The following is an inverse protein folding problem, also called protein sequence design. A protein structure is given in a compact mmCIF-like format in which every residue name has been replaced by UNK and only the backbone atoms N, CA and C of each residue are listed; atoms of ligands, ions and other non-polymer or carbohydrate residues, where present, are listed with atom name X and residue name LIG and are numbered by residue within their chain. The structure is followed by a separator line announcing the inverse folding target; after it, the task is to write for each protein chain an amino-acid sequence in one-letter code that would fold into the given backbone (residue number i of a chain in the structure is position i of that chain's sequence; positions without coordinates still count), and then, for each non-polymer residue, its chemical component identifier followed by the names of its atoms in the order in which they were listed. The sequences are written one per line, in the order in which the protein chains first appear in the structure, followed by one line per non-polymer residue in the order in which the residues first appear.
data_IF_813004749160
#
_entry.id   IF_813004749160
#
_cell.length_a   1.000
_cell.length_b   1.000
_cell.length_c   1.000
_cell.angle_alpha   90.00
_cell.angle_beta   90.00
_cell.angle_gamma   90.00
#
_symmetry.space_group_name_H-M   'P 1'
#
loop_
_entity.id
_entity.type
_entity.pdbx_description
1 polymer ?
#
# COMPACT_ATOMS: atom_id res chain seq x y z
N UNK A 1 -27.16 1.89 7.33
CA UNK A 1 -26.61 2.82 8.08
C UNK A 1 -24.96 2.66 7.68
N UNK A 2 -24.26 3.96 7.75
CA UNK A 2 -23.15 3.38 7.12
C UNK A 2 -22.64 3.78 8.66
N UNK A 3 -21.70 2.73 8.98
CA UNK A 3 -20.60 2.14 10.37
C UNK A 3 -19.31 2.84 10.54
N UNK A 4 -18.41 2.43 9.40
CA UNK A 4 -17.44 2.80 9.08
C UNK A 4 -17.18 2.65 7.48
N UNK A 5 -15.61 3.57 6.97
CA UNK A 5 -14.91 3.26 5.89
C UNK A 5 -13.89 3.10 6.35
N UNK A 6 -13.40 2.41 5.97
CA UNK A 6 -11.84 2.02 6.18
C UNK A 6 -11.03 2.32 4.26
N UNK A 7 -9.80 2.94 4.45
CA UNK A 7 -9.68 3.28 2.94
C UNK A 7 -8.06 3.66 3.30
N UNK A 8 -7.85 2.37 3.07
CA UNK A 8 -6.14 2.19 2.92
C UNK A 8 -5.90 3.03 2.12
N UNK A 9 -6.21 3.26 0.69
CA UNK A 9 -5.34 4.13 -0.44
C UNK A 9 -5.04 5.69 0.54
N UNK A 10 -5.90 6.09 1.33
CA UNK A 10 -6.24 7.39 2.12
C UNK A 10 -4.40 7.10 2.71
N UNK A 11 -4.40 6.15 3.84
CA UNK A 11 -3.26 5.60 4.43
C UNK A 11 -2.45 5.59 4.33
N UNK A 12 -2.74 4.90 2.89
CA UNK A 12 -0.67 5.16 2.12
C UNK A 12 -0.55 5.77 0.78
N UNK A 13 -1.43 7.12 1.19
CA UNK A 13 -0.98 7.63 -0.25
C UNK A 13 0.62 8.30 -0.75
N UNK A 14 0.69 8.45 0.31
CA UNK A 14 2.43 8.97 0.37
C UNK A 14 3.35 7.71 -0.10
N UNK A 15 3.27 7.01 -0.01
CA UNK A 15 3.75 5.67 -0.04
C UNK A 15 4.05 5.27 -1.82
N UNK A 16 5.21 5.32 -2.28
CA UNK A 16 5.24 5.52 -3.67
C UNK A 16 6.20 4.50 -4.06
N UNK A 17 6.39 4.20 -5.48
CA UNK A 17 7.13 3.07 -6.26
C UNK A 17 8.22 3.99 -6.49
N UNK A 18 9.83 3.39 -5.24
CA UNK A 18 11.10 3.81 -5.63
C UNK A 18 11.92 3.27 -6.60
N UNK A 19 12.89 3.54 -7.17
CA UNK A 19 13.68 2.17 -8.29
C UNK A 19 15.18 2.39 -7.12
N UNK A 20 15.74 1.76 -6.67
CA UNK A 20 17.55 1.85 -6.39
C UNK A 20 18.28 2.21 -7.56
N UNK A 21 18.45 2.73 -8.15
CA UNK A 21 19.13 2.81 -9.11
C UNK A 21 20.99 2.53 -8.58
N UNK A 22 21.45 3.03 -7.41
CA UNK A 22 22.83 2.59 -6.69
C UNK A 22 22.32 1.98 -5.17
N UNK A 23 22.99 1.08 -5.04
CA UNK A 23 23.70 0.59 -3.49
C UNK A 23 24.93 0.38 -3.62
N UNK A 24 25.14 1.33 -2.48
CA UNK A 24 26.72 1.24 -1.67
C UNK A 24 27.07 0.99 -0.44
N UNK A 25 28.38 0.29 0.01
CA UNK A 25 28.36 -0.06 1.34
C UNK A 25 28.52 1.91 2.11
N UNK A 26 27.84 1.64 3.61
CA UNK A 26 27.39 2.20 4.31
C UNK A 26 28.79 2.89 4.54
N UNK A 27 30.01 3.86 4.66
CA UNK A 27 31.32 4.19 5.09
C UNK A 27 31.49 3.43 6.69
N UNK A 28 30.33 4.01 7.48
CA UNK A 28 30.56 3.84 8.94
C UNK A 28 29.34 2.75 9.55
N UNK A 29 28.93 1.82 8.42
CA UNK A 29 28.83 0.76 9.04
C UNK A 29 28.04 -0.70 8.33
N UNK A 30 28.69 -1.54 8.80
CA UNK A 30 28.57 -2.96 8.09
C UNK A 30 27.07 -3.76 7.57
N UNK A 31 26.36 -3.32 7.97
CA UNK A 31 25.00 -3.68 7.64
C UNK A 31 24.40 -2.68 7.43
N UNK A 32 24.72 -1.33 6.90
CA UNK A 32 24.09 -0.38 6.49
C UNK A 32 24.38 -0.29 4.80
N UNK A 33 23.55 0.16 3.82
CA UNK A 33 23.63 0.80 2.90
C UNK A 33 23.07 1.82 2.22
N UNK A 34 23.67 2.69 1.79
CA UNK A 34 23.80 3.91 1.42
C UNK A 34 22.87 3.75 -0.37
N UNK A 35 21.54 4.17 -0.15
CA UNK A 35 20.79 3.74 -1.98
C UNK A 35 20.65 5.09 -2.11
N UNK A 36 20.47 5.27 -3.91
CA UNK A 36 20.41 6.08 -4.61
C UNK A 36 19.00 5.93 -4.91
N UNK A 37 17.94 6.63 -4.53
CA UNK A 37 16.78 6.35 -5.06
C UNK A 37 16.18 7.20 -5.58
N UNK A 38 15.66 6.74 -7.30
CA UNK A 38 14.80 7.69 -8.18
C UNK A 38 13.44 7.56 -7.58
N UNK A 39 12.64 8.33 -7.34
CA UNK A 39 11.15 8.59 -7.26
C UNK A 39 10.08 9.44 -8.27
N UNK A 40 10.75 9.35 -9.17
CA UNK A 40 10.03 10.17 -10.78
C UNK A 40 10.79 11.32 -10.56
N UNK A 41 10.91 12.28 -9.68
CA UNK A 41 10.49 13.80 -9.22
C UNK A 41 11.86 14.23 -9.61
N UNK A 42 12.53 13.40 -8.11
CA UNK A 42 14.10 13.56 -8.37
C UNK A 42 14.92 12.13 -7.58
N UNK A 43 16.10 12.49 -7.14
CA UNK A 43 16.75 11.36 -6.71
C UNK A 43 17.08 11.77 -5.49
N UNK A 44 16.82 10.54 -4.67
CA UNK A 44 16.76 10.82 -2.98
C UNK A 44 18.20 9.80 -2.14
N UNK A 45 18.46 10.31 -1.17
CA UNK A 45 19.69 9.49 -0.55
C UNK A 45 18.91 8.98 0.69
N UNK A 46 19.21 7.25 0.80
CA UNK A 46 18.45 6.58 2.08
C UNK A 46 19.40 5.85 2.29
N UNK A 47 19.45 5.58 3.84
CA UNK A 47 20.38 4.60 4.53
C UNK A 47 19.45 3.54 4.45
N UNK A 48 19.48 2.55 4.15
CA UNK A 48 18.71 1.22 4.04
C UNK A 48 20.04 0.36 4.80
N UNK A 49 19.15 -0.95 5.46
CA UNK A 49 19.79 -1.60 6.76
C UNK A 49 19.13 -3.63 6.18
N UNK A 50 18.21 -3.23 5.10
CA UNK A 50 17.70 -4.26 4.11
C UNK A 50 18.58 -5.45 3.89
N UNK A 51 18.98 -6.55 4.25
CA UNK A 51 19.90 -7.55 2.93
C UNK A 51 19.36 -7.24 1.65
N UNK A 52 18.52 -6.94 1.52
CA UNK A 52 17.98 -7.38 0.05
C UNK A 52 18.12 -5.86 -1.24
N UNK A 53 18.38 -4.94 -0.12
CA UNK A 53 18.48 -3.76 -1.01
C UNK A 53 19.82 -4.20 -1.76
N UNK A 54 19.58 -3.70 -2.96
CA UNK A 54 20.55 -3.79 -4.03
C UNK A 54 19.79 -2.67 -5.33
N UNK A 55 21.22 -2.24 -5.76
CA UNK A 55 20.74 -1.86 -7.14
C UNK A 55 19.82 -2.41 -8.34
N UNK A 56 19.30 -1.74 -9.27
CA UNK A 56 18.37 -2.24 -9.68
C UNK A 56 17.06 -3.26 -9.32
N UNK A 57 16.65 -2.64 -7.85
CA UNK A 57 15.12 -3.52 -8.01
C UNK A 57 14.54 -2.03 -7.65
N UNK A 58 12.87 -2.32 -7.66
CA UNK A 58 12.12 -1.41 -7.44
C UNK A 58 11.32 -1.69 -6.12
N UNK A 59 11.08 -0.73 -4.93
CA UNK A 59 10.66 -0.99 -3.84
C UNK A 59 9.80 0.22 -3.70
N UNK A 60 8.79 0.52 -2.19
CA UNK A 60 8.22 1.14 -1.57
C UNK A 60 9.21 2.07 -0.87
N UNK A 61 8.68 3.15 -1.46
CA UNK A 61 9.50 4.15 -0.52
C UNK A 61 8.71 5.13 -0.48
N UNK A 62 9.12 5.74 1.02
CA UNK A 62 8.26 6.64 1.90
C UNK A 62 9.08 7.63 1.96
N UNK A 63 8.45 9.07 1.86
CA UNK A 63 9.15 10.05 2.03
C UNK A 63 8.77 10.54 3.47
N UNK A 64 9.82 11.87 3.59
CA UNK A 64 9.78 12.44 5.03
C UNK A 64 8.37 13.04 5.46
N UNK A 65 7.66 12.82 6.79
CA UNK A 65 6.58 13.55 6.57
C UNK A 65 5.06 12.37 6.62
N UNK A 66 5.53 11.15 5.87
CA UNK A 66 4.67 9.99 5.83
C UNK A 66 4.30 9.41 7.31
N UNK A 67 3.22 8.61 7.10
CA UNK A 67 3.10 7.94 8.53
C UNK A 67 2.88 6.91 8.09
N UNK A 68 3.51 5.98 8.96
CA UNK A 68 3.96 4.88 8.86
C UNK A 68 2.92 3.60 9.53
N UNK A 69 2.15 2.71 8.53
CA UNK A 69 0.85 2.29 8.93
C UNK A 69 1.46 1.31 10.34
N UNK A 70 2.26 0.39 10.56
CA UNK A 70 2.47 -0.44 11.49
C UNK A 70 2.30 0.18 12.87
N UNK A 71 3.27 1.73 12.96
CA UNK A 71 4.18 2.29 13.93
C UNK A 71 2.97 3.66 14.85
N UNK A 72 2.52 4.17 13.16
CA UNK A 72 1.79 5.60 13.71
C UNK A 72 3.29 6.90 13.65
N UNK A 73 4.20 6.59 13.81
CA UNK A 73 5.03 7.38 13.63
C UNK A 73 5.65 8.10 12.04
N UNK A 74 5.56 9.47 12.40
CA UNK A 74 6.06 10.15 11.31
C UNK A 74 7.51 9.98 11.06
N UNK A 75 7.90 9.89 9.84
CA UNK A 75 9.02 9.59 9.18
C UNK A 75 9.42 11.04 9.16
N UNK A 76 10.52 11.18 9.88
CA UNK A 76 11.40 12.54 9.72
C UNK A 76 12.61 12.19 8.79
N UNK A 77 13.66 13.25 8.43
CA UNK A 77 14.90 13.20 7.95
C UNK A 77 15.58 13.36 9.08
N UNK A 78 16.62 12.33 8.80
CA UNK A 78 17.51 11.98 9.37
C UNK A 78 18.91 11.82 9.31
N UNK A 79 19.87 11.74 9.95
CA UNK A 79 21.02 11.63 9.71
C UNK A 79 22.10 10.22 10.42
N UNK A 80 22.07 9.20 9.74
CA UNK A 80 22.61 7.73 10.46
C UNK A 80 23.50 7.19 10.11
N UNK A 81 24.19 7.35 11.38
CA UNK A 81 26.25 7.32 11.26
C UNK A 81 26.87 8.22 10.15
N UNK A 82 26.21 9.48 10.18
CA UNK A 82 26.97 10.35 9.73
C UNK A 82 26.51 10.64 8.06
N UNK A 83 25.39 10.13 7.54
CA UNK A 83 25.08 9.79 6.32
C UNK A 83 23.79 10.62 6.20
N UNK A 84 22.63 11.39 5.51
CA UNK A 84 21.71 11.69 5.52
C UNK A 84 20.79 10.28 5.09
N UNK A 85 19.50 10.45 5.09
CA UNK A 85 19.06 9.57 5.02
C UNK A 85 17.41 10.69 4.82
N UNK A 86 16.76 10.86 3.28
CA UNK A 86 15.46 11.55 2.89
C UNK A 86 14.06 10.80 2.56
N UNK A 87 14.27 9.33 3.73
CA UNK A 87 12.94 8.80 3.47
C UNK A 87 13.33 7.45 3.84
N UNK A 88 12.67 6.38 3.77
CA UNK A 88 12.50 4.98 3.81
C UNK A 88 12.47 3.96 2.56
N UNK A 89 13.00 2.89 2.30
CA UNK A 89 12.64 1.59 1.98
C UNK A 89 11.57 0.95 2.98
N UNK A 90 10.46 0.66 2.70
CA UNK A 90 9.70 -0.41 3.57
C UNK A 90 9.42 -1.50 3.57
N UNK A 91 9.64 -2.10 4.62
CA UNK A 91 9.21 -3.91 4.53
C UNK A 91 7.65 -3.90 5.09
N UNK A 92 7.39 -5.13 4.52
CA UNK A 92 5.87 -5.67 5.09
C UNK A 92 5.04 -5.22 6.35
N UNK A 93 6.40 -5.47 7.08
CA UNK A 93 6.28 -4.84 8.25
C UNK A 93 5.56 -3.40 8.89
N UNK A 94 6.33 -2.62 7.95
CA UNK A 94 6.18 -0.96 8.12
C UNK A 94 4.85 -0.54 7.41
N UNK A 95 4.55 -1.22 6.29
CA UNK A 95 3.03 -1.33 5.73
C UNK A 95 1.74 -2.16 6.32
N UNK A 96 2.14 -2.93 7.51
CA UNK A 96 1.01 -3.46 8.55
C UNK A 96 0.11 -4.65 7.25
N UNK A 97 1.65 -4.81 6.45
CA UNK A 97 1.03 -6.41 5.79
C UNK A 97 0.80 -7.57 6.06
N UNK A 98 2.14 -7.42 6.83
CA UNK A 98 2.75 -8.82 7.77
C UNK A 98 4.22 -8.78 8.74
N UNK A 99 4.63 -9.81 9.64
CA UNK A 99 5.12 -9.62 10.31
C UNK A 99 6.25 -9.49 9.20
N UNK A 100 6.95 -10.01 8.14
CA UNK A 100 8.49 -9.73 8.12
C UNK A 100 8.62 -8.57 7.86
N UNK A 101 9.98 -8.40 8.25
CA UNK A 101 10.96 -7.06 8.48
C UNK A 101 12.16 -7.16 7.97
N UNK A 102 12.97 -8.56 7.61
CA UNK A 102 14.30 -8.91 7.51
C UNK A 102 14.53 -8.02 6.00
N UNK A 103 13.72 -7.67 5.13
CA UNK A 103 13.89 -7.69 3.68
C UNK A 103 12.77 -6.28 3.53
N UNK A 104 13.27 -4.97 2.49
CA UNK A 104 12.35 -4.37 2.13
C UNK A 104 11.14 -5.26 0.78
N UNK A 105 10.15 -4.57 0.68
CA UNK A 105 9.10 -4.82 -0.65
C UNK A 105 9.84 -4.91 -1.84
N UNK A 106 10.04 -5.80 -2.21
CA UNK A 106 10.33 -6.06 -3.97
C UNK A 106 9.59 -6.36 -5.04
N UNK A 107 9.08 -4.89 -5.63
CA UNK A 107 7.98 -4.92 -6.79
C UNK A 107 8.27 -5.03 -7.87
N UNK A 108 7.25 -5.18 -8.64
CA UNK A 108 7.59 -5.68 -10.19
C UNK A 108 8.31 -4.91 -10.77
N UNK A 109 9.46 -5.24 -11.59
CA UNK A 109 9.93 -4.42 -12.48
C UNK A 109 9.61 -3.64 -13.70
N UNK A 110 8.18 -3.83 -13.82
CA UNK A 110 7.27 -2.93 -14.51
C UNK A 110 6.58 -1.95 -14.02
N UNK A 111 6.71 -1.84 -12.61
CA UNK A 111 5.74 -0.95 -12.05
C UNK A 111 6.41 0.40 -12.17
N UNK A 112 5.70 1.36 -12.31
CA UNK A 112 6.10 2.69 -12.64
C UNK A 112 6.10 3.47 -11.47
N UNK A 113 7.67 4.08 -12.10
CA UNK A 113 8.47 5.09 -11.04
C UNK A 113 7.62 6.57 -10.62
N UNK A 114 7.51 6.37 -8.92
CA UNK A 114 6.80 7.95 -8.81
C UNK A 114 5.09 7.16 -9.06
N UNK A 115 4.82 6.19 -9.47
CA UNK A 115 3.50 5.75 -8.85
C UNK A 115 3.09 5.52 -7.28
N UNK A 116 1.39 5.29 -7.42
CA UNK A 116 1.06 5.32 -5.91
C UNK A 116 0.83 3.57 -5.52
N UNK A 117 2.06 3.51 -4.38
CA UNK A 117 1.65 1.84 -4.16
C UNK A 117 0.32 1.19 -3.80
N UNK A 118 -0.47 2.01 -3.30
CA UNK A 118 -1.38 1.32 -2.91
C UNK A 118 -2.64 1.53 -3.95
N UNK A 119 -2.61 1.87 -5.33
CA UNK A 119 -2.73 1.72 -6.51
C UNK A 119 -2.16 0.05 -6.84
N UNK A 120 -1.31 0.36 -7.02
CA UNK A 120 -0.31 -1.09 -7.37
C UNK A 120 -0.87 -2.09 -6.92
N UNK A 121 -0.95 -1.92 -5.55
CA UNK A 121 -1.45 -3.32 -4.56
C UNK A 121 -3.09 -3.52 -4.55
N UNK A 122 -3.55 -2.67 -5.23
CA UNK A 122 -4.89 -2.56 -5.11
C UNK A 122 -5.82 -2.49 -4.22
N UNK A 123 -5.44 -1.74 -3.45
CA UNK A 123 -5.59 -1.21 -2.10
C UNK A 123 -6.45 -0.18 -1.90
N UNK A 124 -6.64 0.27 -3.14
CA UNK A 124 -7.66 1.79 -3.25
C UNK A 124 -9.47 1.35 -3.32
N UNK A 125 -8.90 0.05 -3.29
CA UNK A 125 -10.84 -0.32 -3.21
C UNK A 125 -11.27 0.03 -1.73
N UNK A 126 -12.32 0.75 -0.96
CA UNK A 126 -12.69 1.21 0.70
C UNK A 126 -13.40 -0.04 0.63
N UNK A 127 -13.17 -0.07 2.03
CA UNK A 127 -14.16 -2.09 2.70
C UNK A 127 -14.85 -0.84 3.51
N UNK A 128 -16.41 -0.90 2.99
CA UNK A 128 -17.64 -0.18 3.84
C UNK A 128 -18.09 -1.07 5.07
N UNK A 129 -18.14 -0.70 6.13
CA UNK A 129 -19.12 -1.48 7.16
C UNK A 129 -20.33 -0.43 6.99
N UNK A 130 -21.49 -1.56 6.67
CA UNK A 130 -22.93 -1.25 6.97
C UNK A 130 -23.68 -2.12 8.40
N UNK A 131 -24.31 -1.23 8.89
CA UNK A 131 -25.30 -1.63 9.73
C UNK A 131 -26.55 -2.23 8.85
N UNK A 132 -27.61 -2.83 9.30
CA UNK A 132 -28.46 -3.98 7.94
C UNK A 132 -29.67 -3.72 9.83
N UNK A 133 -30.67 -2.77 9.35
CA UNK A 133 -31.88 -2.98 9.88
C UNK A 133 -32.45 -4.60 9.85
N UNK A 134 -33.37 -5.08 10.95
CA UNK A 134 -33.85 -6.21 11.46
C UNK A 134 -34.37 -6.24 10.25
N UNK A 135 -35.59 -5.68 10.00
CA UNK A 135 -36.82 -5.35 9.00
C UNK A 135 -35.98 -5.23 6.94
N UNK A 136 -34.70 -5.26 7.43
CA UNK A 136 -34.13 -5.34 5.48
C UNK A 136 -33.01 -6.68 5.64
N UNK A 137 -33.82 -7.94 5.98
CA UNK A 137 -33.05 -8.72 6.15
C UNK A 137 -32.50 -9.20 4.40
N UNK A 138 -32.96 -8.68 3.52
CA UNK A 138 -32.92 -9.00 1.80
C UNK A 138 -32.00 -7.98 1.48
N UNK A 139 -30.77 -7.16 2.21
CA UNK A 139 -29.57 -6.76 2.26
C UNK A 139 -28.73 -7.40 3.04
N UNK A 140 -28.89 -8.51 3.66
CA UNK A 140 -27.75 -9.09 4.42
C UNK A 140 -26.64 -9.54 3.38
N UNK A 141 -27.00 -9.85 1.98
CA UNK A 141 -26.22 -10.06 1.03
C UNK A 141 -25.79 -8.78 0.09
N UNK A 142 -24.36 -9.51 -0.83
CA UNK A 142 -24.61 -8.50 -1.93
C UNK A 142 -25.45 -8.03 -2.86
N UNK A 143 -26.44 -9.49 -3.04
CA UNK A 143 -27.24 -9.26 -4.28
C UNK A 143 -28.38 -8.43 -3.99
N UNK A 144 -28.78 -8.30 -2.50
CA UNK A 144 -29.19 -7.07 -1.83
C UNK A 144 -29.48 -5.58 -1.96
N UNK A 145 -27.74 -5.93 -1.61
CA UNK A 145 -26.87 -4.16 -1.17
C UNK A 145 -26.92 -3.76 -3.19
N UNK A 146 -26.59 -4.91 -3.63
CA UNK A 146 -26.48 -4.50 -5.52
C UNK A 146 -28.03 -4.27 -6.10
N UNK A 147 -28.92 -4.72 -5.56
CA UNK A 147 -30.22 -4.32 -6.30
C UNK A 147 -30.91 -2.82 -5.37
N UNK A 148 -30.15 -2.53 -4.11
CA UNK A 148 -30.88 -1.31 -3.86
C UNK A 148 -29.67 0.01 -4.33
N UNK A 149 -28.85 -0.25 -4.46
CA UNK A 149 -27.78 0.72 -5.35
C UNK A 149 -27.98 1.13 -6.81
N UNK A 150 -28.87 -0.35 -7.16
CA UNK A 150 -29.06 0.13 -8.63
C UNK A 150 -30.60 0.63 -8.77
N UNK A 151 -31.54 0.62 -7.72
CA UNK A 151 -32.67 1.21 -7.58
C UNK A 151 -32.44 3.28 -7.04
N UNK A 152 -31.21 3.12 -6.43
CA UNK A 152 -30.79 4.63 -6.04
C UNK A 152 -30.11 5.43 -7.38
N UNK A 153 -30.08 4.38 -8.39
CA UNK A 153 -29.36 4.85 -9.58
C UNK A 153 -28.19 5.08 -10.01
N UNK A 154 -27.40 4.30 -8.77
CA UNK A 154 -25.63 4.43 -8.29
C UNK A 154 -25.12 3.03 -9.06
N UNK A 155 -26.02 2.28 -10.41
CA UNK A 155 -25.73 1.11 -10.79
C UNK A 155 -26.53 0.40 -11.90
N UNK A 156 -25.98 -0.39 -12.11
CA UNK A 156 -27.07 -1.70 -12.99
C UNK A 156 -27.02 -2.78 -12.18
N UNK A 157 -27.74 -3.24 -11.43
CA UNK A 157 -27.65 -4.15 -10.88
C UNK A 157 -28.00 -6.20 -11.97
N UNK A 158 -26.85 -6.68 -12.30
CA UNK A 158 -27.24 -8.19 -13.23
C UNK A 158 -27.73 -9.25 -12.19
N UNK A 159 -29.24 -9.13 -12.78
CA UNK A 159 -30.11 -10.45 -11.62
C UNK A 159 -29.67 -11.92 -12.47
N UNK A 160 -28.63 -12.70 -12.16
CA UNK A 160 -28.42 -13.96 -12.47
C UNK A 160 -29.57 -15.26 -12.49
N UNK A 161 -30.32 -15.00 -12.97
CA UNK A 161 -31.30 -15.96 -12.42
C UNK A 161 -30.80 -17.39 -13.05
N UNK A 162 -29.61 -18.15 -12.34
CA UNK A 162 -28.94 -19.27 -12.17
C UNK A 162 -30.51 -20.10 -11.48
N UNK A 163 -30.89 -20.47 -12.51
CA UNK A 163 -32.15 -21.73 -11.80
C UNK A 163 -31.43 -22.81 -11.50
N UNK A 164 -31.11 -23.02 -10.01
CA UNK A 164 -30.53 -24.41 -9.73
C UNK A 164 -31.34 -25.38 -9.94
N UNK A 165 -32.23 -25.42 -10.71
CA UNK A 165 -33.36 -26.85 -10.75
C UNK A 165 -32.58 -27.12 -12.33
N UNK A 166 -32.14 -26.59 -13.34
CA UNK A 166 -31.97 -27.08 -15.00
C UNK A 166 -30.49 -27.61 -14.37
N UNK A 167 -29.80 -28.11 -13.29
CA UNK A 167 -28.70 -28.75 -13.37
C UNK A 167 -28.91 -30.68 -13.16
N UNK A 168 -30.00 -31.07 -13.15
CA UNK A 168 -30.48 -32.21 -12.52
C UNK A 168 -30.77 -33.17 -14.15
#
# INVERSE_FOLDING_TARGET
EVESVQDRAKDLSDFIVGYVEEAQQHPNADRLKLCLVDIGAEKVQVVCGAPNARAGIKGVFAPPGAIIPSSGDILKKGVIRGEESNGMLCSEREMGISDEHEGIIELDPSAEIGASYATLAGLDDPVIDIAITPDRADCLGVRGIARDLAAAGLGTCLLYTSDAADEL
#
